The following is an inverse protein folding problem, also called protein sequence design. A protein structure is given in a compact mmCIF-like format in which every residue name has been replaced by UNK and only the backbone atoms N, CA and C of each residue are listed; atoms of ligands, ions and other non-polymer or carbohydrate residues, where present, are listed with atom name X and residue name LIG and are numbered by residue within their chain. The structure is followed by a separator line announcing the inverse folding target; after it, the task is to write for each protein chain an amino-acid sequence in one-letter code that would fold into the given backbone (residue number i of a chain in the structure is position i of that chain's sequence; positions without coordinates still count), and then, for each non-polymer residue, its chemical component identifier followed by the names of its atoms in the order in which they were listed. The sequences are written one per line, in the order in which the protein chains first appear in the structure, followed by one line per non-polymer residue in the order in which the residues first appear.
data_IF_731097474192
#
_entry.id   IF_731097474192
#
_cell.length_a   1.000
_cell.length_b   1.000
_cell.length_c   1.000
_cell.angle_alpha   90.00
_cell.angle_beta   90.00
_cell.angle_gamma   90.00
#
_symmetry.space_group_name_H-M   'P 1'
#
loop_
_entity.id
_entity.type
_entity.pdbx_description
1 polymer ?
#
# COMPACT_ATOMS: atom_id res chain seq x y z
N UNK A 1 -5.64 1.87 39.78
CA UNK A 1 -5.67 2.72 38.56
C UNK A 1 -6.78 2.38 37.50
N UNK A 2 -7.26 3.14 36.43
CA UNK A 2 -8.11 2.71 35.81
C UNK A 2 -7.58 2.47 34.32
N UNK A 3 -7.87 0.91 33.86
CA UNK A 3 -7.45 0.47 32.64
C UNK A 3 -7.62 1.56 31.55
N UNK A 4 -5.96 1.95 30.45
CA UNK A 4 -6.44 2.37 29.46
C UNK A 4 -6.68 1.66 28.62
N UNK A 5 -6.93 2.28 27.10
CA UNK A 5 -7.13 1.11 25.87
C UNK A 5 -6.87 1.61 24.57
N UNK A 6 -6.46 0.62 23.65
CA UNK A 6 -6.21 1.51 22.71
C UNK A 6 -6.72 0.19 21.64
N UNK A 7 -7.72 0.90 21.00
CA UNK A 7 -8.52 0.35 19.73
C UNK A 7 -7.46 0.44 18.28
N UNK A 8 -6.99 -0.21 17.12
CA UNK A 8 -6.79 -0.22 16.27
C UNK A 8 -7.34 -0.68 14.94
N UNK A 9 -7.61 -0.09 14.08
CA UNK A 9 -8.63 -0.22 13.00
C UNK A 9 -6.96 -1.08 12.19
N UNK A 10 -7.47 -1.91 11.26
CA UNK A 10 -7.06 -2.37 10.30
C UNK A 10 -7.88 -3.68 9.27
N UNK A 11 -7.93 -3.70 7.89
CA UNK A 11 -8.26 -3.41 6.85
C UNK A 11 -8.21 -5.65 6.18
N UNK A 12 -9.33 -5.53 6.74
CA UNK A 12 -9.31 -7.44 6.10
C UNK A 12 -8.89 -7.55 4.52
N UNK A 13 -8.26 -7.15 4.38
CA UNK A 13 -7.82 -7.71 2.56
C UNK A 13 -7.44 -9.40 2.36
N UNK A 14 -6.52 -10.35 3.60
CA UNK A 14 -6.55 -11.53 3.06
C UNK A 14 -6.67 -12.16 4.55
N UNK A 15 -6.91 -13.35 4.30
CA UNK A 15 -7.19 -14.14 5.77
C UNK A 15 -5.95 -14.18 6.69
N UNK A 16 -4.60 -13.72 6.61
CA UNK A 16 -3.89 -13.66 7.30
C UNK A 16 -3.71 -13.07 8.53
N UNK A 17 -4.73 -11.83 8.30
CA UNK A 17 -4.58 -10.69 8.46
C UNK A 17 -4.94 -10.51 10.53
N UNK A 18 -5.90 -11.85 9.81
CA UNK A 18 -6.89 -12.27 11.39
C UNK A 18 -5.41 -12.86 12.45
N UNK A 19 -4.38 -14.08 12.36
CA UNK A 19 -3.37 -14.68 13.16
C UNK A 19 -2.06 -13.02 13.45
N UNK A 20 -2.21 -12.30 12.45
CA UNK A 20 -1.07 -11.21 12.17
C UNK A 20 -1.94 -10.04 13.37
N UNK A 21 -2.76 -10.17 13.64
CA UNK A 21 -3.61 -8.85 14.53
C UNK A 21 -3.92 -9.72 16.10
N UNK A 22 -4.22 -11.13 16.31
CA UNK A 22 -3.80 -11.52 17.20
C UNK A 22 -2.75 -12.06 17.76
N UNK A 23 -1.73 -12.06 16.99
CA UNK A 23 -0.23 -12.31 17.68
C UNK A 23 -0.10 -10.97 18.40
N UNK A 24 -0.30 -10.03 17.46
CA UNK A 24 0.18 -8.60 18.28
C UNK A 24 -0.69 -7.82 19.38
N UNK A 25 -2.31 -8.65 19.40
CA UNK A 25 -2.92 -8.07 20.47
C UNK A 25 -2.84 -8.61 21.59
N UNK A 26 -2.11 -10.08 21.41
CA UNK A 26 -1.58 -10.86 22.76
C UNK A 26 -0.39 -10.38 23.45
N UNK A 27 0.17 -10.42 22.37
CA UNK A 27 1.96 -9.71 22.89
C UNK A 27 1.58 -8.29 23.63
N UNK A 28 0.91 -7.28 22.92
CA UNK A 28 0.42 -6.29 23.47
C UNK A 28 -0.15 -6.44 25.55
N UNK A 29 -0.67 -7.01 25.24
CA UNK A 29 -1.83 -7.33 26.58
C UNK A 29 -1.02 -8.19 27.62
N UNK A 30 0.17 -9.09 27.01
CA UNK A 30 1.25 -9.26 27.96
C UNK A 30 2.25 -8.31 28.35
N UNK A 31 2.45 -7.84 27.29
CA UNK A 31 3.57 -6.17 27.34
C UNK A 31 3.19 -5.48 28.24
N UNK A 32 1.80 -4.95 28.39
CA UNK A 32 1.04 -3.71 29.46
C UNK A 32 0.70 -4.60 30.19
N UNK A 33 0.91 -3.72 31.50
CA UNK A 33 -0.27 -4.41 32.70
C UNK A 33 -1.24 -3.20 32.98
N UNK A 34 -1.68 -1.99 32.68
CA UNK A 34 -2.67 -0.89 32.70
C UNK A 34 -3.02 -0.50 31.43
N UNK A 35 -2.61 -1.16 30.30
CA UNK A 35 -3.04 -0.74 28.59
C UNK A 35 -4.22 -2.23 28.39
N UNK A 36 -5.13 -1.28 27.72
CA UNK A 36 -5.44 -3.06 26.91
C UNK A 36 -5.43 -2.49 25.62
N UNK A 37 -4.79 -3.89 24.53
CA UNK A 37 -4.74 -3.19 22.96
C UNK A 37 -6.04 -4.31 22.57
N UNK A 38 -6.95 -3.79 21.51
CA UNK A 38 -7.85 -4.57 20.82
C UNK A 38 -7.55 -3.89 19.30
N UNK A 39 -7.87 -5.18 18.51
CA UNK A 39 -8.56 -4.07 17.08
C UNK A 39 -9.84 -4.54 16.44
N UNK A 40 -10.02 -4.08 15.99
CA UNK A 40 -10.85 -3.96 14.54
C UNK A 40 -10.78 -3.89 13.17
N UNK A 41 -11.56 -5.17 12.36
CA UNK A 41 -11.52 -5.05 11.00
C UNK A 41 -12.61 -4.73 10.09
N UNK A 42 -11.90 -4.03 9.04
CA UNK A 42 -12.51 -3.36 8.51
C UNK A 42 -12.44 -4.07 6.79
N UNK A 43 -13.81 -3.80 6.45
CA UNK A 43 -14.06 -4.09 4.86
C UNK A 43 -13.45 -3.48 3.69
N UNK A 44 -12.74 -1.77 4.04
CA UNK A 44 -12.51 -1.61 2.65
C UNK A 44 -11.29 -0.31 3.80
N UNK A 45 -10.88 0.32 3.04
CA UNK A 45 -10.27 1.91 4.14
C UNK A 45 -10.69 3.16 4.09
N UNK A 46 -11.87 2.95 3.28
CA UNK A 46 -12.93 4.63 3.46
C UNK A 46 -13.18 4.08 4.94
N UNK A 47 -13.88 3.30 5.18
CA UNK A 47 -14.80 3.07 6.45
C UNK A 47 -13.45 3.48 7.64
N UNK A 48 -12.63 2.53 7.74
CA UNK A 48 -11.86 2.76 8.69
C UNK A 48 -10.84 4.48 8.80
N UNK A 49 -11.23 5.06 7.82
CA UNK A 49 -10.32 6.60 7.55
C UNK A 49 -11.44 7.13 8.54
N UNK A 50 -12.54 7.24 8.27
CA UNK A 50 -13.97 7.02 8.86
C UNK A 50 -13.82 6.84 10.45
N UNK A 51 -13.97 6.39 10.77
CA UNK A 51 -13.62 5.86 11.82
C UNK A 51 -12.09 6.69 12.60
N UNK A 52 -11.31 6.44 12.28
CA UNK A 52 -10.32 7.80 12.62
C UNK A 52 -10.45 8.57 12.96
N UNK A 53 -10.83 9.91 12.01
CA UNK A 53 -11.69 10.63 11.30
C UNK A 53 -12.14 11.34 12.93
N UNK A 54 -13.63 10.64 13.14
CA UNK A 54 -14.24 10.00 13.86
C UNK A 54 -13.72 9.88 15.75
N UNK A 55 -12.94 9.18 15.73
CA UNK A 55 -12.08 8.84 16.82
C UNK A 55 -12.82 7.97 17.46
N UNK A 56 -13.13 6.85 16.33
CA UNK A 56 -14.15 5.74 17.08
C UNK A 56 -12.88 4.33 17.17
N UNK A 57 -11.94 5.20 16.28
CA UNK A 57 -10.61 4.27 16.65
C UNK A 57 -9.30 4.71 17.06
N UNK A 58 -8.62 4.77 17.87
CA UNK A 58 -7.38 5.00 18.26
C UNK A 58 -6.21 5.42 17.29
N UNK A 59 -5.89 4.11 16.71
CA UNK A 59 -4.54 4.01 15.54
C UNK A 59 -5.29 3.07 14.35
N UNK A 60 -5.05 4.00 13.31
CA UNK A 60 -4.87 2.90 11.97
C UNK A 60 -4.08 2.28 11.74
N UNK A 61 -3.90 1.34 11.51
CA UNK A 61 -3.00 0.68 9.87
C UNK A 61 -3.26 0.97 7.99
N UNK A 62 -2.90 1.63 8.22
CA UNK A 62 -3.18 2.66 6.89
C UNK A 62 -2.21 2.49 5.63
N UNK A 63 -2.42 1.79 4.17
CA UNK A 63 -1.81 2.43 3.22
C UNK A 63 -1.09 3.80 3.62
N UNK A 64 -0.12 4.30 2.77
CA UNK A 64 -0.47 5.22 1.50
C UNK A 64 -1.58 6.05 1.17
N UNK A 65 -2.33 5.90 0.49
CA UNK A 65 -3.90 6.40 0.34
C UNK A 65 -4.20 6.66 1.37
N UNK A 66 -4.75 5.52 1.90
CA UNK A 66 -6.05 5.68 3.13
C UNK A 66 -4.93 6.53 4.18
N UNK A 67 -3.50 7.08 4.60
CA UNK A 67 -2.85 7.94 4.82
C UNK A 67 -3.49 9.59 4.71
N UNK A 68 -3.24 9.61 3.43
CA UNK A 68 -2.62 10.66 2.39
C UNK A 68 -4.72 11.06 2.69
N UNK A 69 -5.53 10.15 2.09
CA UNK A 69 -7.18 10.89 2.81
C UNK A 69 -7.16 11.14 3.82
N UNK A 70 -6.82 10.61 4.63
CA UNK A 70 -6.63 11.17 6.21
C UNK A 70 -6.31 11.98 6.55
N UNK A 71 -5.23 12.88 6.11
CA UNK A 71 -4.69 14.04 5.88
C UNK A 71 -5.31 15.03 5.81
N UNK A 72 -5.82 14.71 4.08
CA UNK A 72 -6.97 15.60 3.56
C UNK A 72 -8.33 16.23 3.99
N UNK A 73 -8.87 14.82 4.69
CA UNK A 73 -10.14 14.87 5.66
C UNK A 73 -10.62 15.83 6.91
N UNK A 74 -9.16 15.46 7.39
CA UNK A 74 -8.81 16.18 8.45
C UNK A 74 -8.19 17.28 8.83
N UNK A 75 -7.64 17.83 7.37
CA UNK A 75 -7.16 19.22 7.42
C UNK A 75 -5.38 19.15 7.82
N UNK A 76 -4.88 17.86 7.85
CA UNK A 76 -3.53 17.68 8.55
C UNK A 76 -3.73 17.46 10.04
N UNK A 77 -5.03 16.54 10.00
CA UNK A 77 -5.02 16.51 11.65
C UNK A 77 -4.62 15.10 12.59
N UNK A 78 -4.30 14.04 11.49
CA UNK A 78 -3.35 13.16 11.80
C UNK A 78 -1.78 12.85 11.62
N UNK A 79 -1.18 12.24 12.13
CA UNK A 79 0.17 11.75 11.90
C UNK A 79 0.67 10.53 11.96
N UNK A 80 1.31 10.37 11.18
CA UNK A 80 2.51 8.71 10.90
C UNK A 80 3.30 8.43 11.94
N UNK A 81 3.26 7.03 12.87
CA UNK A 81 4.02 7.71 13.85
C UNK A 81 4.99 6.23 13.96
N UNK A 82 4.50 5.18 13.00
CA UNK A 82 5.50 4.18 12.80
C UNK A 82 5.20 3.05 12.13
N UNK A 83 5.51 2.43 11.06
CA UNK A 83 6.05 1.96 9.49
C UNK A 83 6.45 0.53 9.51
N UNK A 84 6.53 -0.29 8.68
CA UNK A 84 7.68 -1.38 8.70
C UNK A 84 8.95 -0.89 7.82
N UNK A 85 9.83 -1.50 8.08
CA UNK A 85 11.43 -1.29 7.70
C UNK A 85 10.97 -1.07 5.47
N UNK A 86 10.15 -2.33 5.16
CA UNK A 86 9.83 -2.95 4.39
C UNK A 86 9.04 -1.43 3.06
N UNK A 87 8.15 -1.02 4.13
CA UNK A 87 7.57 0.22 3.19
C UNK A 87 8.23 1.48 2.78
N UNK A 88 9.77 1.58 3.36
CA UNK A 88 10.42 2.89 3.03
C UNK A 88 11.01 2.25 1.32
N UNK A 89 10.77 3.12 0.83
CA UNK A 89 11.29 3.43 -0.88
C UNK A 89 10.14 1.78 -1.64
N UNK A 90 9.22 1.90 -1.25
CA UNK A 90 7.99 0.90 -2.13
C UNK A 90 8.16 1.00 -3.37
N UNK A 91 7.97 0.59 -4.50
CA UNK A 91 8.35 1.04 -5.67
C UNK A 91 7.16 0.33 -6.48
N UNK A 92 6.70 0.85 -7.98
CA UNK A 92 6.44 0.35 -9.19
C UNK A 92 7.39 -0.48 -9.87
N UNK A 93 6.45 -1.20 -10.77
CA UNK A 93 7.70 -2.23 -11.40
C UNK A 93 6.60 -2.02 -12.24
N UNK A 94 7.38 -2.03 -13.87
CA UNK A 94 7.13 -1.81 -14.91
C UNK A 94 6.99 -3.69 -15.47
N UNK A 95 6.11 -4.26 -16.19
CA UNK A 95 6.51 -5.31 -16.43
C UNK A 95 5.40 -5.80 -18.08
N UNK A 96 6.66 -6.37 -18.88
CA UNK A 96 6.15 -6.95 -20.03
C UNK A 96 6.61 -8.23 -20.71
N UNK A 97 5.98 -8.50 -21.93
CA UNK A 97 7.17 -10.22 -22.32
C UNK A 97 8.23 -9.49 -22.44
N UNK A 98 8.95 -10.50 -22.40
CA UNK A 98 10.43 -10.89 -22.83
C UNK A 98 10.96 -9.93 -24.20
N UNK A 99 11.60 -9.08 -24.30
CA UNK A 99 12.02 -8.70 -25.86
C UNK A 99 11.13 -7.92 -26.54
N UNK A 100 9.68 -7.76 -25.95
CA UNK A 100 9.24 -6.49 -26.90
C UNK A 100 9.03 -5.25 -25.83
N UNK A 101 9.29 -4.50 -24.75
CA UNK A 101 9.13 -3.39 -24.47
C UNK A 101 10.25 -3.09 -23.81
N UNK A 102 11.67 -2.54 -23.85
CA UNK A 102 12.66 -2.12 -23.20
C UNK A 102 13.10 -1.11 -22.53
N UNK A 103 12.27 0.07 -23.04
CA UNK A 103 12.12 1.28 -21.98
C UNK A 103 10.71 1.88 -22.28
N UNK A 104 10.53 3.18 -21.47
CA UNK A 104 9.47 4.03 -21.46
C UNK A 104 8.80 4.56 -23.02
N UNK A 105 9.92 4.42 -23.64
CA UNK A 105 9.27 5.15 -24.62
C UNK A 105 9.20 4.18 -25.93
N UNK A 106 9.01 2.71 -25.44
CA UNK A 106 8.16 1.81 -26.30
C UNK A 106 6.77 1.49 -25.77
N UNK A 107 6.45 2.07 -25.20
CA UNK A 107 5.22 1.96 -24.15
C UNK A 107 3.62 2.81 -25.37
N UNK A 108 4.23 3.39 -26.13
CA UNK A 108 3.86 4.51 -27.12
C UNK A 108 2.75 3.86 -28.03
N UNK A 109 1.60 3.72 -28.42
CA UNK A 109 0.90 2.93 -29.24
C UNK A 109 0.67 1.79 -28.06
N UNK A 110 0.86 1.45 -27.08
CA UNK A 110 0.50 0.45 -26.09
C UNK A 110 -0.34 0.02 -25.91
N UNK A 111 -0.59 -0.86 -25.23
CA UNK A 111 -1.99 -1.66 -24.54
C UNK A 111 -0.98 -1.70 -23.20
N UNK A 112 -1.52 -0.37 -22.03
CA UNK A 112 -0.68 -0.89 -21.12
C UNK A 112 -1.53 -1.23 -19.37
N UNK A 113 -1.77 -2.17 -18.75
CA UNK A 113 -2.59 -2.32 -17.84
C UNK A 113 -2.36 -1.40 -16.06
N UNK A 114 -3.30 -1.28 -15.67
CA UNK A 114 -3.12 -0.31 -14.17
C UNK A 114 -3.81 -1.73 -13.45
N UNK A 115 -3.44 -1.70 -12.09
CA UNK A 115 -4.36 -2.29 -11.27
C UNK A 115 -5.75 -1.16 -11.11
N UNK A 116 -5.94 -1.61 -9.72
CA UNK A 116 -7.19 -1.02 -8.94
C UNK A 116 -7.02 0.57 -8.97
N UNK A 117 -7.74 1.58 -9.64
CA UNK A 117 -8.20 3.15 -9.64
C UNK A 117 -6.97 3.64 -8.02
N UNK A 118 -7.62 2.92 -7.34
CA UNK A 118 -7.18 3.34 -5.17
C UNK A 118 -5.72 2.63 -5.25
N UNK A 119 -5.30 1.85 -5.93
CA UNK A 119 -3.85 1.51 -5.68
C UNK A 119 -2.58 2.22 -5.88
N UNK A 120 -1.54 2.46 -5.15
CA UNK A 120 -0.73 3.02 -5.16
C UNK A 120 0.21 2.51 -6.07
N UNK A 121 0.64 1.28 -5.60
CA UNK A 121 1.57 0.56 -6.75
C UNK A 121 1.18 0.21 -8.16
N UNK A 122 -0.01 0.20 -8.14
CA UNK A 122 -0.39 -0.37 -9.64
C UNK A 122 -0.86 0.44 -10.73
N UNK A 123 -1.84 1.61 -10.18
CA UNK A 123 -2.35 2.62 -10.58
C UNK A 123 -1.63 3.86 -10.68
N UNK A 124 -1.65 4.52 -9.25
CA UNK A 124 -1.53 6.38 -8.82
C UNK A 124 -0.22 6.33 -9.24
N UNK A 125 0.82 5.75 -9.04
CA UNK A 125 1.96 6.30 -9.02
C UNK A 125 2.83 5.92 -10.32
N UNK A 126 2.03 5.07 -11.08
CA UNK A 126 2.63 4.57 -12.06
C UNK A 126 2.23 5.63 -13.47
N UNK A 127 1.18 6.01 -13.29
CA UNK A 127 -0.01 7.15 -14.10
C UNK A 127 1.28 8.52 -13.53
N UNK A 128 1.62 8.45 -12.02
CA UNK A 128 2.14 10.03 -12.05
C UNK A 128 3.11 10.23 -12.58
N UNK A 129 4.17 8.61 -12.55
CA UNK A 129 5.39 8.85 -13.50
C UNK A 129 5.61 8.49 -14.55
N UNK A 130 4.77 8.37 -14.72
CA UNK A 130 4.39 8.55 -16.56
C UNK A 130 4.30 9.63 -17.48
N UNK A 131 2.97 10.37 -16.42
CA UNK A 131 3.20 11.86 -16.51
C UNK A 131 4.40 12.71 -16.26
N UNK A 132 4.87 12.65 -15.08
CA UNK A 132 6.15 12.95 -15.00
C UNK A 132 7.33 13.47 -15.92
N UNK A 133 7.29 12.17 -16.94
CA UNK A 133 8.08 12.13 -17.70
C UNK A 133 7.41 12.31 -18.90
N UNK A 134 6.32 13.34 -19.33
CA UNK A 134 5.63 13.77 -20.51
C UNK A 134 4.89 12.49 -21.17
N UNK A 135 4.60 11.15 -20.88
CA UNK A 135 3.75 10.59 -21.46
C UNK A 135 2.83 11.02 -21.73
N UNK A 136 2.05 10.95 -22.58
CA UNK A 136 0.59 11.06 -22.51
C UNK A 136 -0.45 9.76 -22.55
N UNK A 137 -1.12 9.47 -21.68
CA UNK A 137 -2.02 8.44 -21.76
C UNK A 137 -3.66 8.73 -22.02
N UNK A 138 -4.22 7.59 -22.14
CA UNK A 138 -5.61 7.34 -23.15
C UNK A 138 -6.43 6.55 -22.50
N UNK A 139 -7.28 6.45 -21.54
CA UNK A 139 -7.91 5.80 -20.86
C UNK A 139 -8.82 4.95 -22.41
N UNK A 140 -8.57 3.30 -22.34
CA UNK A 140 -9.22 2.34 -23.66
C UNK A 140 -10.37 1.01 -22.88
N UNK A 141 -10.93 0.62 -23.86
CA UNK A 141 -11.24 -0.78 -23.44
C UNK A 141 -10.50 -1.59 -24.52
N UNK A 142 -10.26 -3.31 -24.06
CA UNK A 142 -9.50 -3.93 -24.91
C UNK A 142 -10.55 -4.20 -26.43
N UNK A 143 -11.33 -3.41 -27.02
CA UNK A 143 -11.32 -3.31 -28.23
C UNK A 143 -11.00 -1.86 -29.06
N UNK A 144 -10.64 -1.42 -28.27
CA UNK A 144 -10.47 0.31 -28.72
C UNK A 144 -8.91 0.15 -29.63
N UNK A 145 -8.54 0.83 -30.52
CA UNK A 145 -7.01 1.24 -30.89
C UNK A 145 -6.46 2.35 -29.87
N UNK A 146 -5.28 2.03 -30.04
CA UNK A 146 -4.39 2.80 -29.09
C UNK A 146 -3.66 4.33 -30.03
N UNK A 147 -4.25 5.38 -29.89
CA UNK A 147 -3.54 6.40 -30.44
C UNK A 147 -1.70 6.19 -30.52
N UNK A 148 -0.84 6.41 -31.61
CA UNK A 148 0.77 5.65 -31.98
C UNK A 148 1.22 6.73 -30.90
N UNK A 149 0.77 7.86 -30.73
CA UNK A 149 1.50 8.89 -29.67
C UNK A 149 0.95 8.80 -28.22
N UNK A 150 0.45 7.95 -28.07
CA UNK A 150 -0.51 8.01 -26.24
C UNK A 150 -0.14 6.40 -25.87
N UNK A 151 0.34 6.06 -24.78
CA UNK A 151 0.11 4.92 -24.18
C UNK A 151 -1.73 4.82 -23.76
N UNK A 152 -2.13 3.75 -24.19
CA UNK A 152 -3.59 3.09 -23.68
C UNK A 152 -3.70 2.68 -22.26
N UNK A 153 -4.14 3.10 -21.74
CA UNK A 153 -4.21 2.43 -20.16
C UNK A 153 -5.73 1.87 -19.93
N UNK A 154 -5.72 0.22 -19.31
CA UNK A 154 -6.57 -0.30 -19.18
C UNK A 154 -6.41 -0.72 -17.71
N UNK A 155 -8.04 -0.70 -16.60
CA UNK A 155 -7.79 -0.89 -15.51
C UNK A 155 -8.50 -1.80 -14.74
N UNK A 156 -7.95 -2.72 -13.71
CA UNK A 156 -8.38 -3.76 -13.72
C UNK A 156 -8.68 -3.50 -12.08
N UNK A 157 -10.04 -3.15 -11.82
CA UNK A 157 -10.75 -2.70 -10.54
C UNK A 157 -10.91 -3.73 -9.62
N UNK A 158 -10.13 -5.22 -9.46
CA UNK A 158 -10.73 -6.00 -8.59
C UNK A 158 -10.45 -5.93 -7.04
N UNK A 159 -9.83 -4.68 -6.58
CA UNK A 159 -9.65 -4.57 -5.24
C UNK A 159 -9.51 -3.22 -4.59
N UNK A 160 -10.53 -2.42 -5.45
CA UNK A 160 -11.08 -1.22 -5.07
C UNK A 160 -11.77 -0.94 -3.90
N UNK A 161 -11.35 -0.54 -2.79
CA UNK A 161 -11.47 -0.30 -0.96
C UNK A 161 -10.06 -0.95 -0.57
N UNK A 162 -9.17 -2.02 -1.09
CA UNK A 162 -8.39 -2.45 -0.72
C UNK A 162 -6.99 -1.94 -1.10
N UNK A 163 -6.71 -0.78 -1.79
CA UNK A 163 -5.90 -0.20 -2.13
C UNK A 163 -4.87 -1.26 -3.22
N UNK A 164 -5.04 -1.72 -3.27
CA UNK A 164 -4.28 -3.12 -3.75
C UNK A 164 -3.27 -4.10 -3.13
N UNK A 165 -3.94 -3.86 -1.80
CA UNK A 165 -3.15 -5.06 -0.93
C UNK A 165 -3.39 -6.63 -1.53
N UNK A 166 -5.00 -6.80 -1.69
CA UNK A 166 -4.82 -8.20 -2.27
C UNK A 166 -4.30 -8.86 -3.37
N UNK A 167 -3.10 -8.34 -3.74
CA UNK A 167 -2.38 -8.20 -5.19
C UNK A 167 -3.48 -8.72 -6.54
N UNK A 168 -4.86 -8.76 -5.72
CA UNK A 168 -5.89 -9.54 -7.03
C UNK A 168 -5.63 -8.63 -8.14
N UNK A 169 -6.20 -7.30 -8.83
CA UNK A 169 -5.91 -6.71 -9.63
C UNK A 169 -4.27 -6.80 -10.38
N UNK A 170 -3.27 -6.71 -9.07
CA UNK A 170 -1.78 -6.84 -9.86
C UNK A 170 -1.50 -8.39 -11.06
N UNK A 171 -2.51 -9.30 -10.52
CA UNK A 171 -2.32 -10.79 -11.37
C UNK A 171 -3.61 -10.47 -12.20
N UNK A 172 -4.16 -9.85 -12.25
CA UNK A 172 -5.03 -9.48 -13.37
C UNK A 172 -4.12 -8.85 -14.31
N UNK A 173 -3.35 -8.21 -14.07
CA UNK A 173 -2.33 -7.33 -15.16
C UNK A 173 -1.56 -8.14 -15.62
N UNK A 174 -0.87 -8.87 -14.41
CA UNK A 174 -0.13 -10.02 -15.63
C UNK A 174 -0.34 -11.42 -16.14
N UNK A 175 -1.74 -11.68 -15.87
CA UNK A 175 -2.81 -12.75 -16.75
C UNK A 175 -3.07 -11.98 -18.02
N UNK A 176 -3.24 -10.93 -18.20
CA UNK A 176 -3.22 -10.26 -19.32
C UNK A 176 -2.34 -9.88 -20.07
N UNK A 177 -1.17 -9.74 -19.77
CA UNK A 177 0.35 -9.18 -20.21
C UNK A 177 0.52 -11.12 -21.19
N UNK A 178 0.48 -12.20 -20.34
CA UNK A 178 0.77 -13.48 -20.72
C UNK A 178 -0.65 -14.01 -21.37
N UNK A 179 -2.02 -13.40 -21.58
CA UNK A 179 -2.27 -13.66 -22.69
C UNK A 179 -2.11 -13.14 -24.45
N UNK A 180 -1.45 -12.07 -24.27
CA UNK A 180 -0.72 -10.98 -25.02
C UNK A 180 -2.20 -9.52 -25.57
N UNK A 181 -3.36 -9.72 -24.34
CA UNK A 181 -4.26 -8.92 -24.18
C UNK A 181 -3.85 -7.12 -23.71
N UNK A 182 -2.74 -7.19 -23.29
CA UNK A 182 -1.79 -6.50 -22.73
C UNK A 182 -0.21 -6.37 -23.38
N UNK A 183 0.38 -5.03 -23.92
CA UNK A 183 1.89 -5.30 -23.93
C UNK A 183 2.81 -5.39 -23.07
N UNK A 184 1.65 -4.04 -21.65
CA UNK A 184 3.11 -4.05 -20.23
C UNK A 184 1.63 -3.82 -19.95
N UNK A 185 2.35 -3.42 -18.42
CA UNK A 185 1.42 -3.23 -17.10
C UNK A 185 2.87 -3.12 -16.07
N UNK A 186 1.61 -2.44 -14.70
CA UNK A 186 2.24 -1.71 -13.45
C UNK A 186 2.12 -2.56 -12.31
N UNK A 187 2.87 -3.42 -11.62
CA UNK A 187 2.56 -3.83 -10.50
C UNK A 187 3.25 -3.78 -9.37
N UNK A 188 3.23 -3.88 -8.00
CA UNK A 188 3.62 -3.57 -6.97
C UNK A 188 5.43 -4.36 -6.46
N UNK A 189 6.08 -3.63 -5.76
CA UNK A 189 7.66 -4.55 -5.97
C UNK A 189 7.43 -5.80 -5.02
N UNK A 190 6.57 -5.26 -4.47
CA UNK A 190 5.98 -6.87 -3.73
C UNK A 190 5.84 -8.02 -3.88
N UNK A 191 5.06 -7.33 -5.38
CA UNK A 191 4.16 -9.04 -5.92
C UNK A 191 4.88 -8.85 -7.04
N UNK A 192 6.12 -8.41 -7.38
CA UNK A 192 7.41 -8.44 -8.32
C UNK A 192 8.31 -9.69 -7.73
N UNK A 193 8.58 -9.66 -6.36
CA UNK A 193 9.72 -10.04 -5.86
C UNK A 193 8.72 -12.14 -5.42
N UNK A 194 7.51 -12.28 -5.21
CA UNK A 194 6.78 -12.84 -5.48
C UNK A 194 6.67 -13.52 -6.43
N UNK A 195 6.20 -13.09 -7.98
CA UNK A 195 6.04 -13.53 -8.79
C UNK A 195 7.70 -14.18 -9.66
N UNK A 196 9.02 -13.85 -8.84
CA UNK A 196 10.08 -14.53 -9.72
C UNK A 196 10.75 -15.09 -8.05
N UNK A 197 9.80 -15.11 -6.97
CA UNK A 197 9.62 -16.81 -6.56
C UNK A 197 9.24 -18.31 -7.14
N UNK A 198 8.21 -17.39 -6.78
CA UNK A 198 7.13 -18.64 -7.18
C UNK A 198 7.64 -19.34 -8.83
N UNK A 199 7.77 -18.62 -9.58
CA UNK A 199 8.11 -18.57 -11.00
C UNK A 199 6.97 -19.00 -12.39
N UNK A 200 6.02 -18.70 -11.73
CA UNK A 200 4.57 -18.37 -12.39
C UNK A 200 4.39 -17.68 -14.15
N UNK A 201 5.57 -16.83 -13.78
CA UNK A 201 5.08 -16.05 -15.33
C UNK A 201 6.53 -15.88 -15.71
N UNK A 202 7.24 -16.99 -16.35
CA UNK A 202 8.97 -17.35 -16.67
C UNK A 202 9.11 -16.21 -18.24
N UNK A 203 7.83 -15.76 -18.73
CA UNK A 203 8.07 -14.95 -20.13
C UNK A 203 8.09 -13.60 -19.71
N UNK A 204 7.55 -12.83 -18.59
CA UNK A 204 7.50 -11.47 -17.77
C UNK A 204 8.75 -11.35 -17.50
N UNK A 205 9.06 -9.71 -17.51
CA UNK A 205 10.14 -9.59 -16.99
C UNK A 205 9.74 -7.80 -16.82
N UNK A 206 11.16 -7.57 -15.53
CA UNK A 206 11.20 -6.10 -15.39
C UNK A 206 11.68 -5.06 -16.75
N UNK A 207 11.37 -4.04 -16.90
CA UNK A 207 11.51 -3.12 -17.72
C UNK A 207 11.89 -1.83 -17.54
N UNK A 208 10.84 -1.60 -16.10
CA UNK A 208 11.37 -0.53 -15.56
C UNK A 208 10.83 -0.26 -14.34
N UNK A 209 11.50 0.51 -13.11
CA UNK A 209 11.18 0.69 -12.08
C UNK A 209 11.29 1.98 -11.22
N UNK A 210 10.55 2.55 -11.00
CA UNK A 210 9.81 4.00 -10.15
C UNK A 210 11.07 4.42 -9.49
N UNK A 211 11.31 5.78 -9.17
CA UNK A 211 11.69 6.16 -7.71
C UNK A 211 10.77 5.57 -6.75
N UNK A 212 11.58 5.70 -5.51
CA UNK A 212 10.97 4.80 -4.02
C UNK A 212 10.24 6.00 -3.41
N UNK A 213 8.76 5.64 -2.71
CA UNK A 213 8.15 6.29 -2.22
C UNK A 213 7.63 5.28 -1.03
N UNK A 214 6.83 5.78 0.25
CA UNK A 214 6.51 4.93 1.05
C UNK A 214 5.12 4.09 1.09
N UNK A 215 4.79 3.41 1.60
CA UNK A 215 3.38 2.51 1.53
C UNK A 215 3.25 2.66 3.00
N UNK A 216 3.11 1.60 3.70
CA UNK A 216 1.84 1.92 4.93
C UNK A 216 2.72 2.32 6.20
N UNK A 217 1.25 2.55 7.22
CA UNK A 217 2.34 3.00 8.33
C UNK A 217 0.83 2.75 9.44
N UNK A 218 1.29 3.41 10.77
CA UNK A 218 0.30 3.54 11.61
C UNK A 218 -0.35 5.01 11.94
N UNK A 219 -1.13 5.30 11.70
CA UNK A 219 -2.08 6.65 11.88
C UNK A 219 -2.62 7.28 13.21
N UNK A 220 -1.91 8.16 13.59
CA UNK A 220 -3.38 8.45 14.62
C UNK A 220 -3.45 9.90 14.59
N UNK A 221 -4.94 10.25 15.14
CA UNK A 221 -4.91 11.60 15.34
C UNK A 221 -4.04 12.73 16.24
N UNK A 222 -3.42 13.65 15.55
CA UNK A 222 -2.85 14.67 16.26
C UNK A 222 -3.59 14.68 17.66
N UNK A 223 -2.79 14.91 18.92
CA UNK A 223 -3.70 15.13 19.71
C UNK A 223 -4.06 13.93 20.78
N UNK A 224 -3.94 12.37 20.14
CA UNK A 224 -3.62 11.80 20.76
C UNK A 224 -3.01 11.25 22.17
N UNK A 225 -3.43 10.81 22.58
CA UNK A 225 -2.47 11.06 24.46
C UNK A 225 -0.79 10.19 23.94
N UNK A 226 -0.31 11.21 24.57
CA UNK A 226 1.45 11.25 24.55
C UNK A 226 1.81 10.13 24.80
N UNK A 227 1.48 9.70 26.13
CA UNK A 227 1.70 8.35 26.98
C UNK A 227 1.21 7.20 25.91
N UNK A 228 0.18 7.20 25.85
CA UNK A 228 -0.40 5.83 24.92
C UNK A 228 0.60 5.36 23.42
N UNK A 229 0.72 6.71 22.89
CA UNK A 229 1.69 7.10 21.82
C UNK A 229 2.95 6.33 21.77
N UNK A 230 3.90 6.42 22.92
CA UNK A 230 5.01 6.09 23.33
C UNK A 230 4.65 4.51 23.41
N UNK A 231 4.06 4.26 24.63
CA UNK A 231 3.82 3.39 25.07
C UNK A 231 3.71 2.11 24.44
N UNK A 232 2.70 2.84 22.70
CA UNK A 232 2.61 1.86 21.70
C UNK A 232 3.57 1.47 20.96
N UNK A 233 4.45 2.43 20.68
CA UNK A 233 5.49 2.60 19.74
C UNK A 233 6.65 1.77 20.35
N UNK A 234 6.82 1.84 21.31
CA UNK A 234 7.79 1.01 22.82
C UNK A 234 7.33 -0.37 22.42
N UNK A 235 6.65 -1.00 22.64
CA UNK A 235 5.61 -2.62 22.70
C UNK A 235 6.07 -2.80 21.36
N UNK A 236 5.29 -1.81 19.92
CA UNK A 236 5.89 -2.72 18.47
C UNK A 236 7.18 -2.55 18.18
N UNK A 237 8.59 -1.73 18.89
CA UNK A 237 9.50 -2.16 18.36
C UNK A 237 9.97 -2.91 19.33
N UNK A 238 9.82 -3.27 20.44
CA UNK A 238 10.25 -4.37 21.51
C UNK A 238 10.15 -5.75 20.55
N UNK A 239 9.38 -5.67 19.94
CA UNK A 239 9.43 -7.11 18.67
C UNK A 239 10.26 -7.32 18.03
N UNK A 240 11.35 -6.53 17.96
CA UNK A 240 12.12 -5.92 16.61
C UNK A 240 13.41 -7.30 17.42
N UNK A 241 13.55 -7.20 18.68
CA UNK A 241 14.32 -7.94 19.76
C UNK A 241 13.77 -9.63 19.23
N UNK A 242 12.67 -10.02 19.01
CA UNK A 242 12.22 -11.17 19.32
C UNK A 242 11.89 -11.97 18.29
N UNK A 243 12.79 -11.89 17.31
CA UNK A 243 13.30 -12.45 15.91
C UNK A 243 12.92 -14.13 15.72
N UNK A 244 13.77 -14.78 17.28
CA UNK A 244 13.66 -15.94 17.79
C UNK A 244 12.56 -16.61 18.30
N UNK A 245 11.63 -16.12 18.55
CA UNK A 245 10.14 -16.17 19.46
C UNK A 245 9.35 -16.58 18.03
N UNK A 246 9.17 -18.19 17.54
CA UNK A 246 8.20 -18.52 16.88
C UNK A 246 6.81 -17.59 16.57
N UNK A 247 6.21 -17.25 17.35
CA UNK A 247 5.14 -16.27 17.46
C UNK A 247 5.24 -14.96 16.53
N UNK A 248 6.20 -14.23 17.14
CA UNK A 248 6.51 -13.28 16.63
C UNK A 248 7.18 -13.03 15.28
N UNK A 249 8.10 -14.16 14.98
CA UNK A 249 8.68 -14.27 13.42
C UNK A 249 7.47 -14.55 12.69
N UNK A 250 6.71 -15.23 12.97
CA UNK A 250 5.90 -15.83 12.11
C UNK A 250 5.11 -15.15 12.05
N UNK A 251 4.52 -13.92 12.60
CA UNK A 251 3.97 -12.81 12.34
C UNK A 251 4.28 -11.38 11.63
N UNK A 252 5.57 -11.29 11.97
CA UNK A 252 6.74 -10.93 10.98
C UNK A 252 6.69 -11.08 9.65
N UNK A 253 7.07 -12.15 9.51
CA UNK A 253 6.96 -12.94 8.28
C UNK A 253 5.93 -12.61 7.37
N UNK A 254 4.51 -13.12 8.09
CA UNK A 254 3.13 -12.55 7.10
C UNK A 254 3.05 -11.26 7.43
N UNK A 255 3.46 -10.10 7.92
CA UNK A 255 3.07 -8.84 7.44
C UNK A 255 4.10 -8.28 6.73
N UNK A 256 5.19 -9.25 6.34
CA UNK A 256 6.30 -8.55 5.67
C UNK A 256 7.01 -7.61 6.23
N UNK A 257 7.80 -7.90 7.29
CA UNK A 257 8.57 -6.91 7.82
C UNK A 257 9.72 -7.47 8.39
N UNK A 258 10.91 -6.74 8.53
CA UNK A 258 12.11 -7.46 9.20
C UNK A 258 12.26 -6.38 11.02
N UNK A 259 11.81 -5.27 10.71
CA UNK A 259 11.78 -4.18 11.88
C UNK A 259 10.06 -3.35 12.03
N UNK A 260 9.79 -3.26 12.22
CA UNK A 260 9.33 -1.79 13.01
C UNK A 260 9.55 -0.34 13.14
N UNK A 261 10.31 0.70 12.54
CA UNK A 261 10.54 1.19 12.62
C UNK A 261 9.76 3.07 12.65
N UNK A 262 10.30 3.93 13.04
CA UNK A 262 9.80 5.37 13.01
C UNK A 262 9.15 5.95 11.54
N UNK A 263 8.48 6.36 11.80
CA UNK A 263 8.16 7.48 10.56
C UNK A 263 8.80 8.86 11.19
N UNK A 264 9.38 9.12 10.20
CA UNK A 264 10.80 10.12 10.05
C UNK A 264 10.53 10.87 9.46
N UNK A 265 11.45 12.04 8.93
CA UNK A 265 11.48 13.26 7.84
C UNK A 265 11.29 12.49 6.19
N UNK A 266 12.15 11.36 6.38
CA UNK A 266 12.52 11.25 5.04
C UNK A 266 11.58 10.26 4.31
N UNK A 267 10.91 9.49 5.87
CA UNK A 267 8.97 8.62 5.41
C UNK A 267 8.62 9.62 5.09
N UNK A 268 8.25 10.94 5.56
CA UNK A 268 7.54 12.03 5.41
C UNK A 268 7.61 12.40 3.89
N UNK A 269 8.76 12.94 3.57
CA UNK A 269 8.73 13.04 2.08
C UNK A 269 8.40 11.82 1.08
N UNK A 270 8.23 11.05 1.43
CA UNK A 270 7.82 9.34 0.44
C UNK A 270 6.63 9.39 0.70
N UNK A 271 5.32 9.85 1.29
CA UNK A 271 3.97 9.92 2.01
C UNK A 271 3.46 11.58 0.55
N UNK A 272 4.52 12.13 0.88
CA UNK A 272 3.88 13.43 0.10
C UNK A 272 4.29 13.61 -1.41
N UNK A 273 5.04 12.58 -2.35
CA UNK A 273 5.17 12.26 -3.42
C UNK A 273 3.84 11.57 -4.16
N UNK A 274 3.12 10.87 -2.91
CA UNK A 274 2.05 10.01 -3.05
C UNK A 274 0.61 10.97 -3.15
N UNK A 275 0.86 11.99 -1.66
CA UNK A 275 -0.18 13.18 -1.91
C UNK A 275 -0.10 13.79 -3.01
N UNK A 276 0.82 14.31 -3.63
CA UNK A 276 1.59 15.05 -4.98
C UNK A 276 0.51 14.21 -6.20
N UNK A 277 0.95 12.57 -6.22
CA UNK A 277 0.21 11.97 -7.51
C UNK A 277 -1.61 12.06 -7.13
N UNK A 278 -1.60 11.79 -5.96
CA UNK A 278 -3.26 11.78 -5.70
C UNK A 278 -4.02 13.50 -6.01
N UNK A 279 -3.34 14.06 -6.04
CA UNK A 279 -4.20 15.70 -5.96
C UNK A 279 -3.94 15.99 -7.32
N UNK A 280 -2.99 15.15 -8.53
CA UNK A 280 -2.81 15.35 -9.64
C UNK A 280 -4.11 14.57 -10.50
N UNK A 281 -4.51 13.51 -10.12
CA UNK A 281 -5.13 12.79 -10.24
C UNK A 281 -6.86 13.13 -9.81
N UNK A 282 -7.12 14.06 -9.07
CA UNK A 282 -8.73 14.22 -8.42
C UNK A 282 -8.87 13.02 -7.59
N UNK A 283 -8.02 12.15 -6.68
CA UNK A 283 -8.07 11.18 -6.19
C UNK A 283 -8.38 11.37 -5.01
N UNK A 284 -8.41 12.41 -3.71
CA UNK A 284 -8.33 12.96 -2.74
C UNK A 284 -9.99 12.92 -2.32
N UNK A 285 -10.75 13.35 -3.23
CA UNK A 285 -12.40 13.21 -2.93
C UNK A 285 -13.37 12.02 -3.36
N UNK A 286 -12.79 10.74 -3.90
CA UNK A 286 -13.55 10.22 -4.76
C UNK A 286 -14.43 9.31 -3.54
N UNK A 287 -15.14 8.94 -3.92
CA UNK A 287 -16.62 8.36 -3.45
C UNK A 287 -16.18 6.69 -3.74
N UNK A 288 -16.12 5.46 -2.83
CA UNK A 288 -15.82 4.43 -3.12
C UNK A 288 -17.58 3.74 -3.21
#
# INVERSE_FOLDING_TARGET
MKMKSILVGAVAYAPQIVPIWDTIREYANDYFRDIRLDYVLFSNYERQVEWLKEGKIDIAWNTNVAYVRSLHITNGGVEAILMRDTDIGFKSVFVSKRDTIKSLDDLKGKRFGFGSLDSAQAAIMPLFYLQKQGFKTQEISLSDSVNKENIGILRFNSDVGKHGDTGRSEFDVLDRIKSGELDAGAIGSTTWVRVMQEGNYPQIVNFYTSPGYCHCNFTILKGFDSTLKKSFIEMMQSQNALKNDPKIAHMMSLEGLNEWVLCDESALNGYEEVAQAMREQDLLNLPY
#
